data_IF_833805595907
#
_entry.id   IF_833805595907
#
_cell.length_a   1.000
_cell.length_b   1.000
_cell.length_c   1.000
_cell.angle_alpha   90.00
_cell.angle_beta   90.00
_cell.angle_gamma   90.00
#
_symmetry.space_group_name_H-M   'P 1'
#
loop_
_entity.id
_entity.type
_entity.pdbx_description
1 polymer ?
#
# COMPACT_ATOMS: atom_id res chain seq x y z
N UNK A 1 10.00 12.53 -21.49
CA UNK A 1 10.35 12.07 -20.03
C UNK A 1 9.52 10.86 -20.56
N UNK A 2 10.83 9.63 -20.01
CA UNK A 2 9.95 8.07 -19.80
C UNK A 2 9.08 8.16 -18.53
N UNK A 3 8.19 7.05 -18.60
CA UNK A 3 7.43 6.32 -17.16
C UNK A 3 8.51 6.57 -16.27
N UNK A 4 7.50 7.14 -14.65
CA UNK A 4 8.26 6.46 -13.87
C UNK A 4 8.54 5.39 -13.35
N UNK A 5 9.77 5.40 -12.45
CA UNK A 5 9.63 3.83 -11.82
C UNK A 5 8.84 3.54 -11.14
N UNK A 6 8.32 2.36 -10.69
CA UNK A 6 7.53 1.77 -9.81
C UNK A 6 8.56 0.96 -8.74
N UNK A 7 8.03 1.66 -8.02
CA UNK A 7 8.93 0.33 -6.76
C UNK A 7 7.97 0.05 -5.38
N UNK A 8 8.43 -0.85 -4.83
CA UNK A 8 7.47 -1.34 -3.89
C UNK A 8 8.66 -2.34 -2.73
N UNK A 9 7.87 -2.82 -1.58
CA UNK A 9 8.50 -3.72 -0.97
C UNK A 9 7.97 -4.86 -0.23
N UNK A 10 8.73 -6.23 -0.71
CA UNK A 10 8.26 -7.53 -0.58
C UNK A 10 9.65 -7.99 0.76
N UNK A 11 9.35 -8.13 2.23
CA UNK A 11 10.77 -8.38 3.25
C UNK A 11 11.16 -9.62 2.63
N UNK A 12 10.84 -11.30 2.22
CA UNK A 12 11.34 -12.29 1.87
C UNK A 12 10.19 -13.42 1.87
N UNK A 13 10.78 -14.23 1.32
CA UNK A 13 9.74 -15.62 0.84
C UNK A 13 9.57 -15.49 -0.19
N UNK A 14 7.83 -16.40 -0.34
CA UNK A 14 7.47 -16.06 -1.74
C UNK A 14 6.38 -15.34 -2.00
N UNK A 15 6.71 -14.50 -3.14
CA UNK A 15 5.24 -14.00 -3.86
C UNK A 15 4.28 -14.78 -4.42
N UNK A 16 2.78 -14.77 -3.97
CA UNK A 16 1.76 -15.14 -4.63
C UNK A 16 1.44 -14.78 -5.78
N UNK A 17 0.28 -15.35 -7.11
CA UNK A 17 0.10 -14.90 -7.95
C UNK A 17 -1.46 -13.43 -7.67
N UNK A 18 -1.20 -13.07 -6.49
CA UNK A 18 -1.88 -12.04 -6.13
C UNK A 18 -0.33 -10.89 -5.99
N UNK A 19 1.09 -10.71 -5.84
CA UNK A 19 1.51 -9.85 -6.33
C UNK A 19 2.19 -10.15 -7.14
N UNK A 20 2.45 -11.01 -8.06
CA UNK A 20 2.78 -11.30 -9.63
C UNK A 20 2.07 -10.50 -10.60
N UNK A 21 0.52 -10.42 -10.30
CA UNK A 21 -0.42 -9.88 -10.82
C UNK A 21 0.00 -8.48 -10.96
N UNK A 22 0.14 -7.84 -10.03
CA UNK A 22 0.29 -6.52 -9.73
C UNK A 22 1.44 -6.08 -10.20
N UNK A 23 2.50 -6.66 -9.84
CA UNK A 23 4.37 -6.46 -10.55
C UNK A 23 3.82 -6.68 -12.01
N UNK A 24 3.46 -7.63 -12.75
CA UNK A 24 3.80 -7.61 -13.74
C UNK A 24 2.50 -6.73 -14.37
N UNK A 25 1.26 -6.05 -14.09
CA UNK A 25 0.63 -5.31 -14.50
C UNK A 25 1.87 -3.91 -14.64
N UNK A 26 2.37 -3.68 -14.07
CA UNK A 26 3.27 -2.43 -14.17
C UNK A 26 4.18 -2.40 -15.27
N UNK A 27 4.99 -3.88 -15.75
CA UNK A 27 5.84 -3.99 -16.37
C UNK A 27 5.31 -4.09 -17.43
N UNK A 28 3.85 -4.88 -17.78
CA UNK A 28 3.09 -5.03 -19.30
C UNK A 28 2.86 -3.13 -19.39
N UNK A 29 2.55 -2.24 -18.69
CA UNK A 29 2.34 -1.04 -18.99
C UNK A 29 2.92 -0.49 -19.07
N UNK A 30 4.46 -0.99 -19.42
CA UNK A 30 5.77 0.18 -19.80
C UNK A 30 6.75 0.60 -18.54
N UNK A 31 6.25 0.16 -17.58
CA UNK A 31 7.28 0.51 -16.24
C UNK A 31 8.39 -0.03 -15.88
N UNK A 32 9.12 0.42 -15.28
CA UNK A 32 10.52 0.28 -14.85
C UNK A 32 10.32 -0.62 -13.29
N UNK A 33 10.12 -1.66 -12.74
CA UNK A 33 9.82 -1.54 -11.72
C UNK A 33 10.92 -2.39 -10.85
N UNK A 34 11.13 -2.12 -9.52
CA UNK A 34 11.82 -2.16 -8.82
C UNK A 34 10.97 -3.19 -7.64
N UNK A 35 11.52 -4.14 -6.94
CA UNK A 35 11.03 -4.64 -5.69
C UNK A 35 12.68 -4.89 -5.16
N UNK A 36 12.11 -3.91 -3.95
CA UNK A 36 13.37 -3.89 -1.96
C UNK A 36 12.98 -5.10 -1.61
N UNK A 37 14.14 -5.84 -1.07
CA UNK A 37 13.55 -7.01 -0.01
C UNK A 37 14.53 -6.84 0.45
N UNK A 38 14.45 -7.89 1.56
CA UNK A 38 15.48 -7.93 2.80
C UNK A 38 16.08 -9.76 3.05
N UNK A 39 15.30 -10.07 2.73
CA UNK A 39 15.37 -11.45 2.48
C UNK A 39 15.65 -11.96 1.25
N UNK A 40 15.85 -13.57 0.91
CA UNK A 40 15.65 -14.72 -0.26
C UNK A 40 14.27 -14.36 -0.70
N UNK A 41 13.92 -14.43 -2.24
CA UNK A 41 12.61 -14.09 -2.81
C UNK A 41 11.85 -15.25 -3.39
N UNK A 42 10.92 -15.52 -3.59
CA UNK A 42 10.32 -16.72 -4.79
C UNK A 42 9.19 -16.43 -5.42
N UNK A 43 9.48 -16.90 -6.35
CA UNK A 43 8.20 -16.67 -7.35
C UNK A 43 8.30 -14.88 -8.05
N UNK A 44 9.25 -14.17 -8.34
CA UNK A 44 9.22 -13.24 -8.54
C UNK A 44 9.18 -13.31 -10.38
N UNK A 45 8.30 -12.42 -10.67
CA UNK A 45 7.66 -12.38 -11.89
C UNK A 45 9.21 -11.64 -12.72
N UNK A 46 9.10 -12.13 -13.94
CA UNK A 46 10.20 -11.53 -15.41
C UNK A 46 10.18 -10.30 -15.05
N UNK A 47 11.04 -9.27 -15.58
CA UNK A 47 11.10 -8.02 -15.50
C UNK A 47 11.01 -6.78 -14.75
N UNK A 48 11.54 -7.95 -13.61
CA UNK A 48 11.34 -6.54 -11.86
C UNK A 48 13.02 -6.67 -11.77
N UNK A 49 13.41 -5.78 -11.32
CA UNK A 49 14.62 -5.50 -10.85
C UNK A 49 14.65 -5.60 -9.07
N UNK A 50 15.85 -6.38 -9.02
CA UNK A 50 15.75 -6.67 -7.20
C UNK A 50 16.80 -5.37 -6.64
N UNK A 51 16.78 -5.17 -5.51
CA UNK A 51 17.18 -3.93 -4.78
C UNK A 51 17.42 -4.45 -3.05
N UNK A 52 18.69 -4.35 -2.31
CA UNK A 52 18.34 -4.55 -1.15
C UNK A 52 17.65 -3.38 -0.45
N UNK A 53 16.58 -3.64 0.52
CA UNK A 53 16.23 -2.54 0.93
C UNK A 53 16.48 -2.42 2.59
N UNK A 54 17.82 -2.74 2.29
CA UNK A 54 18.65 -2.31 3.99
C UNK A 54 19.55 -0.80 3.60
N UNK A 55 19.51 -0.61 1.79
CA UNK A 55 20.03 -0.02 1.54
C UNK A 55 19.35 1.87 1.96
N UNK A 56 18.11 1.43 2.34
CA UNK A 56 17.15 2.28 2.48
C UNK A 56 16.92 2.98 3.53
N UNK A 57 16.28 1.42 4.32
CA UNK A 57 15.86 1.63 5.83
C UNK A 57 16.68 -0.11 5.99
N UNK A 58 17.69 -0.09 7.34
CA UNK A 58 18.20 -0.98 7.67
C UNK A 58 17.31 -1.93 7.87
N UNK A 59 17.49 -3.02 8.28
CA UNK A 59 16.46 -4.52 9.10
C UNK A 59 16.38 -4.34 10.67
N UNK A 60 17.37 -3.32 11.29
CA UNK A 60 17.25 -3.11 12.48
C UNK A 60 15.97 -2.31 13.35
N UNK A 61 15.29 -2.94 14.34
CA UNK A 61 14.21 -2.34 14.64
C UNK A 61 12.83 -1.95 14.14
N UNK A 62 12.85 -3.32 13.62
CA UNK A 62 11.67 -4.20 12.65
C UNK A 62 10.58 -3.40 13.51
N UNK A 63 9.36 -2.44 13.03
CA UNK A 63 8.47 -1.61 13.04
C UNK A 63 7.12 -2.33 12.89
N UNK A 64 6.62 -3.03 13.86
CA UNK A 64 5.00 -3.90 13.65
C UNK A 64 4.08 -3.05 14.52
N UNK A 65 2.94 -2.87 14.12
CA UNK A 65 1.73 -2.69 14.61
C UNK A 65 1.63 -3.51 15.92
N UNK A 66 1.54 -3.71 16.83
CA UNK A 66 1.44 -4.18 18.53
C UNK A 66 0.53 -5.14 18.57
N UNK A 67 -0.72 -4.45 18.30
CA UNK A 67 -2.23 -5.46 18.35
C UNK A 67 -2.09 -6.60 17.43
N UNK A 68 -1.85 -5.82 16.14
CA UNK A 68 -1.89 -6.65 14.34
C UNK A 68 -1.32 -7.63 14.56
N UNK A 69 0.22 -7.05 14.72
CA UNK A 69 1.35 -7.62 13.67
C UNK A 69 1.68 -7.34 12.50
N UNK A 70 0.89 -5.91 11.90
CA UNK A 70 0.79 -5.70 10.82
C UNK A 70 2.42 -5.05 10.59
N UNK A 71 3.51 -4.85 9.30
CA UNK A 71 4.38 -4.44 8.77
C UNK A 71 4.25 -2.66 8.36
N UNK A 72 3.11 -2.54 8.21
CA UNK A 72 2.38 -0.98 7.80
C UNK A 72 3.55 -0.52 8.57
N UNK A 73 3.80 0.15 9.27
CA UNK A 73 4.78 1.20 10.36
C UNK A 73 6.28 1.14 9.26
N UNK A 74 6.47 -0.27 9.24
CA UNK A 74 7.86 -0.18 8.67
C UNK A 74 7.70 -0.07 7.22
N UNK A 75 6.38 -0.25 6.16
CA UNK A 75 6.64 -0.03 5.04
C UNK A 75 6.24 1.75 5.02
N UNK A 76 5.32 1.58 6.01
CA UNK A 76 5.28 3.50 5.87
C UNK A 76 6.55 4.25 5.75
N UNK A 77 7.21 4.12 6.61
CA UNK A 77 8.94 4.73 7.14
C UNK A 77 9.77 4.60 5.62
N UNK A 78 9.57 3.43 5.13
CA UNK A 78 10.35 2.59 3.63
C UNK A 78 10.19 3.74 2.94
N UNK A 79 8.72 3.78 2.38
CA UNK A 79 8.21 4.45 1.56
C UNK A 79 8.40 5.72 1.47
N UNK A 80 8.69 6.31 2.86
CA UNK A 80 8.91 7.87 2.62
C UNK A 80 10.34 8.07 2.18
N UNK A 81 11.44 7.19 3.17
CA UNK A 81 12.98 7.07 3.30
C UNK A 81 13.23 7.06 1.55
N UNK A 82 12.17 6.00 1.03
CA UNK A 82 12.88 5.75 -0.93
C UNK A 82 12.03 6.80 -1.27
N UNK A 83 11.48 7.83 -1.05
CA UNK A 83 10.68 8.82 -2.01
C UNK A 83 11.80 9.89 -1.94
N UNK A 84 12.27 10.16 -0.83
CA UNK A 84 13.27 11.18 -0.51
C UNK A 84 14.42 10.80 -1.53
N UNK A 85 15.02 9.65 -1.59
CA UNK A 85 16.26 9.32 -2.40
C UNK A 85 15.90 9.12 -3.66
N UNK A 86 14.69 8.90 -4.39
CA UNK A 86 14.57 8.70 -5.44
C UNK A 86 14.06 9.68 -6.37
N UNK A 87 14.00 10.00 -7.86
CA UNK A 87 13.84 10.62 -8.63
C UNK A 87 13.26 9.85 -9.36
N UNK A 88 11.73 10.69 -10.19
CA UNK A 88 10.48 9.97 -10.81
C UNK A 88 10.28 8.70 -10.37
N UNK A 89 9.79 8.41 -9.69
CA UNK A 89 10.07 7.14 -8.76
C UNK A 89 8.49 7.38 -8.14
N UNK A 90 7.52 6.40 -8.38
CA UNK A 90 6.12 6.01 -7.78
C UNK A 90 6.44 4.95 -6.68
N UNK A 91 5.76 4.70 -5.64
CA UNK A 91 5.63 3.37 -4.52
C UNK A 91 4.40 2.86 -5.08
N UNK A 92 4.44 2.08 -5.24
CA UNK A 92 3.09 1.68 -5.09
C UNK A 92 3.00 -0.08 -4.03
N UNK A 93 2.33 -0.60 -3.09
CA UNK A 93 1.89 -1.39 -2.74
C UNK A 93 2.05 -2.97 -3.82
N UNK A 94 1.83 -4.07 -2.95
CA UNK A 94 2.42 -5.47 -4.22
C UNK A 94 0.71 -5.83 -4.35
N UNK A 95 -0.18 -5.09 -4.03
CA UNK A 95 -1.20 -5.11 -4.29
C UNK A 95 -2.37 -4.25 -4.88
N UNK A 96 -1.37 -3.38 -5.36
CA UNK A 96 -1.66 -2.01 -5.88
C UNK A 96 -1.84 -2.66 -7.82
N UNK A 97 -3.00 -3.06 -7.96
CA UNK A 97 -2.73 -3.44 -9.91
C UNK A 97 -2.59 -2.16 -10.55
N UNK A 98 -2.32 -2.18 -12.28
CA UNK A 98 -1.69 -0.84 -12.66
C UNK A 98 -2.78 -1.57 -14.16
N UNK A 99 -3.82 -0.72 -14.01
CA UNK A 99 -4.93 -0.96 -15.40
C UNK A 99 -4.89 -0.16 -16.61
N UNK A 100 -3.48 1.11 -16.21
CA UNK A 100 -3.03 1.93 -17.32
C UNK A 100 -1.52 2.88 -16.79
N UNK A 101 -0.80 2.99 -17.14
CA UNK A 101 0.31 3.87 -16.98
C UNK A 101 0.41 4.91 -15.97
N UNK A 102 1.11 5.29 -15.30
CA UNK A 102 1.26 6.19 -14.53
C UNK A 102 2.08 7.22 -14.71
N UNK A 103 1.72 8.26 -15.04
CA UNK A 103 2.20 9.57 -15.63
C UNK A 103 1.28 11.03 -15.09
N UNK A 104 2.78 11.22 -14.01
CA UNK A 104 2.93 13.22 -13.78
C UNK A 104 4.23 13.99 -14.19
N UNK A 105 3.48 14.66 -14.27
CA UNK A 105 4.46 16.03 -14.42
C UNK A 105 5.14 16.90 -13.90
N UNK A 106 4.50 16.36 -12.39
CA UNK A 106 4.99 17.34 -10.86
C UNK A 106 5.15 16.33 -10.06
N UNK A 107 5.20 15.24 -10.30
CA UNK A 107 6.30 14.11 -9.36
C UNK A 107 4.33 13.89 -8.02
N UNK A 108 3.62 14.40 -8.69
CA UNK A 108 2.59 13.69 -6.99
C UNK A 108 1.69 12.96 -7.86
N UNK A 109 1.96 11.78 -7.41
CA UNK A 109 0.91 11.03 -7.89
C UNK A 109 0.07 9.90 -6.45
N UNK A 110 -1.12 10.56 -6.38
CA UNK A 110 -2.03 9.58 -4.90
C UNK A 110 -3.53 10.57 -5.05
N UNK A 111 -4.22 9.79 -4.21
CA UNK A 111 -5.49 9.29 -4.48
C UNK A 111 -6.22 9.49 -3.22
N UNK A 112 -7.59 10.28 -3.27
CA UNK A 112 -8.47 9.69 -2.08
C UNK A 112 -8.83 8.43 -1.94
N UNK A 113 -8.54 7.50 -0.66
CA UNK A 113 -9.36 6.43 -0.80
C UNK A 113 -10.44 5.95 -0.32
N UNK A 114 -11.14 7.45 0.63
CA UNK A 114 -12.58 7.64 1.11
C UNK A 114 -13.07 8.97 1.24
N UNK A 115 -14.38 9.81 1.45
CA UNK A 115 -13.70 11.23 2.04
C UNK A 115 -13.28 11.91 2.95
N UNK A 116 -12.22 10.85 4.13
CA UNK A 116 -11.31 11.39 4.98
C UNK A 116 -10.02 11.20 4.25
N UNK A 117 -9.96 10.16 3.68
CA UNK A 117 -8.14 9.78 4.07
C UNK A 117 -7.99 9.63 2.23
N UNK A 118 -6.63 10.40 1.88
CA UNK A 118 -5.50 9.93 1.27
C UNK A 118 -4.50 8.44 1.47
N UNK A 119 -4.75 7.74 0.09
CA UNK A 119 -4.12 6.41 0.23
C UNK A 119 -2.52 6.27 0.24
N UNK A 120 -2.22 5.87 1.07
CA UNK A 120 -0.23 6.03 1.06
C UNK A 120 0.31 4.38 -0.28
N UNK A 121 -0.77 3.69 -0.56
CA UNK A 121 -0.37 2.56 -1.07
C UNK A 121 -0.48 2.65 -2.96
N UNK A 122 -0.38 3.82 -3.33
CA UNK A 122 0.02 4.23 -4.19
C UNK A 122 0.31 5.76 -4.13
N UNK A 123 1.92 6.23 -4.31
CA UNK A 123 2.81 7.63 -3.86
C UNK A 123 3.46 7.96 -4.63
N UNK A 124 3.12 8.75 -5.12
CA UNK A 124 4.34 9.77 -5.86
C UNK A 124 4.10 11.18 -5.15
N UNK A 125 5.44 11.52 -4.14
CA UNK A 125 5.59 12.90 -3.60
C UNK A 125 7.03 13.20 -4.51
N UNK A 126 7.11 14.57 -5.00
CA UNK A 126 8.49 14.70 -5.35
C UNK A 126 9.58 14.82 -3.96
N UNK A 127 10.83 15.11 -4.45
CA UNK A 127 11.83 14.94 -3.55
C UNK A 127 11.76 16.38 -2.46
N UNK A 128 11.36 17.18 -2.91
CA UNK A 128 11.51 18.45 -2.68
C UNK A 128 9.91 19.00 -1.89
N UNK A 129 8.96 17.90 -1.96
CA UNK A 129 7.38 17.84 -1.39
C UNK A 129 7.60 18.23 0.39
N UNK A 130 7.32 19.29 0.72
CA UNK A 130 7.07 19.57 2.23
C UNK A 130 6.35 18.95 2.92
N UNK A 131 5.19 18.37 2.11
CA UNK A 131 4.42 16.99 2.85
C UNK A 131 5.35 15.76 3.05
N UNK A 132 6.47 15.29 1.74
CA UNK A 132 7.50 14.56 2.34
C UNK A 132 8.53 14.97 3.49
N UNK A 133 8.68 15.86 3.54
CA UNK A 133 9.31 16.46 4.47
C UNK A 133 9.12 16.37 6.06
N UNK A 134 7.82 16.34 6.00
CA UNK A 134 7.09 16.96 7.32
C UNK A 134 6.71 15.29 7.43
N UNK A 135 6.42 14.24 6.26
CA UNK A 135 6.00 13.22 6.70
C UNK A 135 7.88 12.67 7.58
N UNK A 136 8.76 12.51 6.98
CA UNK A 136 9.80 11.98 7.27
C UNK A 136 10.04 12.47 9.14
N UNK A 137 10.44 13.70 9.19
CA UNK A 137 10.22 14.78 10.13
C UNK A 137 9.47 13.96 11.71
N UNK A 138 8.44 13.62 11.42
CA UNK A 138 7.61 13.22 12.25
C UNK A 138 7.46 11.68 12.29
N UNK A 139 7.97 10.81 11.16
CA UNK A 139 8.30 9.50 11.54
C UNK A 139 9.53 9.11 12.31
N UNK A 140 10.34 9.94 12.19
CA UNK A 140 11.76 10.47 12.79
C UNK A 140 11.85 9.64 14.86
N UNK A 141 10.74 10.46 14.86
CA UNK A 141 10.26 10.11 16.46
C UNK A 141 9.12 8.82 17.01
N UNK A 142 9.61 7.97 17.05
CA UNK A 142 8.79 6.74 17.21
C UNK A 142 7.74 6.82 18.71
N UNK A 143 8.30 8.15 19.35
CA UNK A 143 7.05 8.37 20.53
C UNK A 143 6.76 10.09 19.70
N UNK A 144 6.74 10.13 18.72
CA UNK A 144 5.86 11.25 17.95
C UNK A 144 4.58 11.35 19.01
N UNK A 145 3.80 12.54 19.44
CA UNK A 145 1.65 12.93 19.59
C UNK A 145 1.80 13.71 18.42
N UNK A 146 1.01 12.56 17.72
CA UNK A 146 -0.13 12.80 16.29
C UNK A 146 -0.37 14.27 16.57
N UNK A 147 -0.71 15.20 15.43
CA UNK A 147 -1.19 16.41 15.69
C UNK A 147 -2.62 16.61 15.59
N UNK A 148 -2.51 15.32 14.51
CA UNK A 148 -4.40 15.13 14.39
C UNK A 148 -5.35 14.88 15.09
N UNK A 149 -4.56 14.18 16.00
CA UNK A 149 -5.17 13.26 17.61
C UNK A 149 -6.58 14.57 17.95
N UNK A 150 -7.50 14.25 18.14
CA UNK A 150 -7.80 15.58 19.31
C UNK A 150 -7.18 15.83 20.49
N UNK A 151 -7.56 16.99 20.96
CA UNK A 151 -7.11 17.67 22.39
C UNK A 151 -6.67 17.00 23.28
N UNK A 152 -7.75 16.54 24.11
CA UNK A 152 -8.03 15.54 25.22
C UNK A 152 -7.08 14.05 25.01
N UNK A 153 -7.20 13.53 23.60
CA UNK A 153 -6.11 12.58 23.45
C UNK A 153 -4.45 12.98 23.44
N UNK A 154 -4.43 14.08 23.03
CA UNK A 154 -2.85 15.08 22.54
C UNK A 154 -2.44 15.18 24.13
N UNK A 155 -3.70 15.97 25.33
CA UNK A 155 -2.59 15.81 26.27
C UNK A 155 -2.95 14.37 27.17
N UNK A 156 -3.13 13.52 27.16
CA UNK A 156 -3.05 12.40 27.84
C UNK A 156 -2.02 11.67 27.40
N UNK A 157 -2.02 11.92 25.83
CA UNK A 157 -0.49 10.96 25.42
C UNK A 157 1.21 11.73 25.92
N UNK A 158 0.57 13.59 26.27
CA UNK A 158 1.49 14.32 26.93
C UNK A 158 2.27 13.92 28.52
N UNK A 159 0.59 13.45 29.12
CA UNK A 159 0.74 13.23 30.11
C UNK A 159 1.71 11.51 30.48
N UNK A 160 1.26 11.07 29.64
CA UNK A 160 1.56 9.60 29.50
C UNK A 160 3.52 9.71 29.52
N UNK A 161 3.92 10.66 28.19
CA UNK A 161 5.11 11.22 28.42
C UNK A 161 5.83 11.57 29.35
N UNK A 162 5.25 12.82 29.99
CA UNK A 162 5.71 13.57 30.98
C UNK A 162 6.06 12.50 32.57
N UNK A 163 5.46 11.70 32.75
CA UNK A 163 5.32 10.15 33.59
C UNK A 163 6.27 9.29 33.09
N UNK A 164 7.25 9.85 32.76
CA UNK A 164 8.29 8.99 31.89
C UNK A 164 7.84 7.42 31.29
N UNK A 165 6.40 7.64 30.49
CA UNK A 165 5.76 6.05 29.75
C UNK A 165 5.12 6.82 28.47
N UNK A 166 6.54 7.41 27.64
CA UNK A 166 5.78 7.37 26.21
C UNK A 166 4.94 6.56 25.38
N UNK A 167 4.28 7.00 25.40
CA UNK A 167 3.07 5.67 23.80
C UNK A 167 4.03 6.16 22.42
N UNK A 168 4.40 4.18 22.48
CA UNK A 168 4.89 4.27 21.15
C UNK A 168 4.41 4.17 19.69
N UNK A 169 4.53 4.34 18.65
CA UNK A 169 3.92 4.18 17.59
C UNK A 169 3.50 2.90 17.00
N UNK A 170 3.94 2.27 17.30
CA UNK A 170 3.37 0.51 17.69
C UNK A 170 2.27 0.46 18.57
N UNK A 171 1.72 1.15 19.10
CA UNK A 171 0.70 0.99 20.08
C UNK A 171 -0.53 2.38 20.06
N UNK A 172 -0.25 2.87 19.04
CA UNK A 172 -0.91 3.89 18.36
C UNK A 172 -1.45 3.07 17.19
N UNK A 173 -2.96 3.96 17.49
CA UNK A 173 -3.89 3.20 15.85
C UNK A 173 -3.81 2.90 14.95
N UNK A 174 -3.59 1.90 14.35
CA UNK A 174 -3.77 1.44 12.56
C UNK A 174 -3.79 2.49 11.68
N UNK A 175 -2.75 2.88 10.78
CA UNK A 175 -2.39 3.57 10.03
C UNK A 175 -1.97 5.16 10.20
N UNK A 176 -1.46 5.34 11.38
CA UNK A 176 -0.75 6.53 12.48
C UNK A 176 0.34 7.19 11.46
N UNK A 177 1.31 6.45 10.80
CA UNK A 177 2.50 6.69 9.41
C UNK A 177 1.50 6.77 8.65
N UNK A 178 0.98 6.12 8.33
CA UNK A 178 0.25 5.99 6.82
C UNK A 178 -0.80 6.72 6.47
N UNK A 179 -1.97 6.35 6.05
CA UNK A 179 -3.23 7.09 5.58
C UNK A 179 -3.55 8.32 6.41
N UNK A 180 -3.72 8.31 8.12
CA UNK A 180 -3.54 9.70 8.90
C UNK A 180 -2.64 10.72 8.63
N UNK A 181 -1.19 10.06 9.24
CA UNK A 181 -0.22 10.84 8.68
C UNK A 181 -0.20 11.83 7.14
N UNK A 182 0.01 11.08 6.16
CA UNK A 182 -0.15 11.40 5.10
C UNK A 182 -1.41 12.62 4.71
N UNK A 183 -2.42 12.33 5.00
CA UNK A 183 -3.88 12.96 4.88
C UNK A 183 -3.45 13.94 5.33
N UNK A 184 -3.11 14.02 6.87
CA UNK A 184 -2.71 15.48 7.76
C UNK A 184 -2.02 16.43 6.69
N UNK A 185 -0.81 15.95 6.83
CA UNK A 185 0.43 16.54 6.43
C UNK A 185 0.15 17.23 4.78
N UNK A 186 -0.12 16.50 4.11
CA UNK A 186 -0.92 17.03 2.77
C UNK A 186 -1.97 18.10 2.52
N UNK A 187 -2.42 18.17 3.46
CA UNK A 187 -3.44 19.49 3.99
C UNK A 187 -2.50 20.31 4.74
N UNK A 188 -1.56 20.40 5.41
CA UNK A 188 -1.12 21.40 6.09
C UNK A 188 -0.42 22.29 4.92
N UNK A 189 0.45 21.06 4.00
CA UNK A 189 1.30 21.95 2.88
C UNK A 189 0.51 22.28 1.94
N UNK A 190 -1.29 22.15 2.01
CA UNK A 190 -1.86 22.08 0.55
C UNK A 190 -1.42 21.62 -0.53
N UNK A 191 -0.73 20.63 -0.27
CA UNK A 191 -0.37 19.25 -1.41
C UNK A 191 -1.46 18.69 -1.96
N UNK A 192 -2.69 18.32 -0.96
CA UNK A 192 -3.94 17.82 -1.14
C UNK A 192 -4.72 17.89 -2.48
N UNK A 193 -3.98 19.66 -2.76
CA UNK A 193 -4.71 19.57 -3.87
C UNK A 193 -4.28 18.99 -5.14
N UNK A 194 -3.25 17.86 -5.26
CA UNK A 194 -2.72 17.30 -6.28
C UNK A 194 -3.43 16.04 -6.09
N UNK A 195 -4.21 15.82 -5.12
CA UNK A 195 -5.11 14.33 -4.95
C UNK A 195 -5.99 13.68 -6.25
N UNK A 196 -5.71 12.65 -6.81
CA UNK A 196 -6.97 12.15 -7.51
C UNK A 196 -8.40 11.84 -6.65
N UNK A 197 -9.42 11.86 -7.81
CA UNK A 197 -10.64 11.83 -7.18
C UNK A 197 -10.49 10.16 -6.94
N UNK A 198 -11.41 9.48 -6.28
CA UNK A 198 -10.94 8.41 -5.60
C UNK A 198 -11.19 7.19 -7.04
N UNK A 199 -12.26 7.09 -7.94
CA UNK A 199 -12.44 6.09 -8.95
C UNK A 199 -11.21 6.17 -9.68
N UNK A 200 -9.92 7.04 -9.56
CA UNK A 200 -8.57 7.22 -10.30
C UNK A 200 -7.55 5.80 -9.96
N UNK A 201 -7.34 5.70 -8.55
CA UNK A 201 -6.67 4.94 -8.17
C UNK A 201 -7.41 3.99 -6.81
N UNK A 202 -8.89 4.09 -6.76
CA UNK A 202 -9.39 3.29 -5.46
C UNK A 202 -10.75 2.88 -5.94
N UNK A 203 -11.21 2.59 -7.19
CA UNK A 203 -12.30 2.44 -7.76
C UNK A 203 -13.37 1.13 -6.85
N UNK A 204 -12.94 0.60 -6.12
CA UNK A 204 -13.53 -0.32 -5.31
C UNK A 204 -13.39 0.48 -3.78
N UNK A 205 -14.42 0.40 -3.04
CA UNK A 205 -13.73 1.01 -1.80
C UNK A 205 -13.34 -0.37 -0.96
N UNK A 206 -13.02 -0.05 0.11
CA UNK A 206 -12.65 -1.29 1.20
C UNK A 206 -14.10 -2.02 1.32
N UNK A 207 -15.25 -1.72 1.49
CA UNK A 207 -16.13 -2.43 1.45
C UNK A 207 -16.39 -2.93 0.14
N UNK A 208 -16.47 -2.86 -0.65
CA UNK A 208 -16.65 -3.03 -2.10
C UNK A 208 -15.43 -4.23 -2.36
N UNK A 209 -14.52 -4.45 -2.36
CA UNK A 209 -13.75 -5.52 -2.39
C UNK A 209 -14.04 -6.48 -2.77
N UNK A 210 -14.94 -7.21 -2.19
CA UNK A 210 -15.51 -8.18 -2.49
C UNK A 210 -16.09 -8.50 -4.34
N UNK A 211 -16.73 -7.25 -4.57
CA UNK A 211 -17.22 -7.62 -5.83
C UNK A 211 -15.98 -7.81 -6.92
N UNK A 212 -14.84 -7.35 -6.32
CA UNK A 212 -13.85 -7.69 -7.94
C UNK A 212 -13.70 -9.73 -7.22
N UNK A 213 -14.48 -10.23 -7.27
CA UNK A 213 -14.44 -11.77 -6.94
C UNK A 213 -15.89 -12.33 -7.46
N UNK A 214 -17.39 -11.58 -7.80
CA UNK A 214 -18.53 -11.47 -8.29
C UNK A 214 -18.40 -12.17 -9.33
N UNK A 215 -18.66 -13.66 -9.88
CA UNK A 215 -18.81 -14.06 -11.10
C UNK A 215 -19.63 -12.89 -12.12
N UNK A 216 -19.02 -13.15 -13.38
CA UNK A 216 -20.04 -12.04 -14.39
C UNK A 216 -20.56 -11.00 -13.95
N UNK A 217 -19.96 -10.41 -12.70
CA UNK A 217 -20.05 -8.75 -12.51
C UNK A 217 -19.44 -8.03 -13.61
N UNK A 218 -20.39 -6.76 -14.11
CA UNK A 218 -19.96 -5.74 -15.10
C UNK A 218 -19.38 -4.76 -13.92
N UNK A 219 -18.55 -4.52 -13.95
CA UNK A 219 -17.26 -3.47 -13.19
C UNK A 219 -17.44 -1.84 -13.98
N UNK A 220 -17.96 -2.02 -14.90
CA UNK A 220 -18.07 -0.65 -15.89
C UNK A 220 -18.26 1.12 -15.04
N UNK A 221 -19.34 0.23 -13.61
CA UNK A 221 -19.76 1.63 -12.59
C UNK A 221 -18.42 1.87 -12.02
N UNK A 222 -17.26 1.00 -11.51
CA UNK A 222 -16.16 1.32 -11.09
C UNK A 222 -14.91 1.86 -11.49
N UNK A 223 -15.09 0.82 -12.18
CA UNK A 223 -13.86 0.45 -13.88
C UNK A 223 -14.22 1.79 -14.67
N UNK A 224 -13.38 3.21 -14.49
CA UNK A 224 -13.98 3.79 -15.80
C UNK A 224 -13.17 4.30 -16.56
N UNK A 225 -13.01 5.38 -17.89
CA UNK A 225 -11.99 5.89 -18.36
C UNK A 225 -10.60 6.40 -17.84
N UNK A 226 -11.08 6.85 -16.36
CA UNK A 226 -10.04 7.34 -15.79
C UNK A 226 -9.91 6.59 -15.30
N UNK A 227 -9.78 5.35 -14.57
CA UNK A 227 -9.06 4.73 -13.54
C UNK A 227 -7.43 4.12 -13.97
N UNK A 228 -6.85 4.38 -13.21
CA UNK A 228 -5.51 4.03 -13.34
C UNK A 228 -4.82 2.74 -12.46
N UNK A 229 -5.25 3.01 -11.66
CA UNK A 229 -5.26 1.35 -10.44
C UNK A 229 -6.37 0.84 -9.75
N UNK A 230 -6.09 -0.21 -9.17
CA UNK A 230 -7.20 -1.08 -8.53
C UNK A 230 -6.02 -1.61 -7.42
N UNK A 231 -6.60 -1.30 -5.84
CA UNK A 231 -6.03 -1.82 -5.02
C UNK A 231 -6.49 -3.05 -4.75
N UNK A 232 -6.45 -4.17 -4.71
CA UNK A 232 -7.12 -5.47 -4.32
C UNK A 232 -6.30 -5.93 -2.83
N UNK A 233 -6.55 -4.65 -1.67
CA UNK A 233 -6.72 -4.86 -0.74
C UNK A 233 -6.03 -6.68 -0.02
N UNK A 234 -4.55 -6.85 -0.17
CA UNK A 234 -4.25 -8.02 -0.10
C UNK A 234 -4.63 -8.91 0.83
N UNK A 235 -4.35 -7.89 2.33
CA UNK A 235 -4.65 -8.97 2.97
C UNK A 235 -5.99 -9.76 3.52
N UNK A 236 -6.68 -8.89 3.15
CA UNK A 236 -8.34 -9.46 3.16
C UNK A 236 -8.52 -10.18 2.04
N UNK A 237 -7.92 -9.98 0.67
CA UNK A 237 -8.45 -10.22 -0.34
C UNK A 237 -8.13 -12.17 -0.65
N UNK A 238 -6.81 -12.35 0.08
CA UNK A 238 -6.09 -13.47 0.58
C UNK A 238 -6.70 -14.47 1.59
N UNK A 239 -7.17 -13.92 2.85
CA UNK A 239 -8.25 -14.77 3.49
C UNK A 239 -9.58 -14.94 3.03
N UNK A 240 -10.40 -13.60 1.64
CA UNK A 240 -11.53 -14.29 1.07
C UNK A 240 -11.09 -15.37 0.00
N UNK A 241 -10.05 -15.37 -0.37
CA UNK A 241 -10.19 -16.45 -1.43
C UNK A 241 -9.60 -17.88 -1.14
N UNK A 242 -8.71 -18.07 0.15
CA UNK A 242 -8.77 -18.71 0.74
C UNK A 242 -9.49 -19.49 1.58
N UNK A 243 -10.57 -19.09 2.04
CA UNK A 243 -12.08 -19.20 2.77
C UNK A 243 -12.95 -19.93 2.42
N UNK A 244 -13.08 -18.88 1.06
CA UNK A 244 -14.69 -18.59 0.21
C UNK A 244 -14.58 -19.72 -1.16
N UNK A 245 -13.33 -18.88 -2.12
CA UNK A 245 -13.20 -19.35 -3.29
C UNK A 245 -11.78 -20.39 -3.64
N UNK A 246 -11.46 -20.98 -2.54
CA UNK A 246 -10.68 -22.53 -3.00
C UNK A 246 -9.65 -22.12 -3.14
N UNK A 247 -8.84 -20.64 -3.09
CA UNK A 247 -7.40 -20.17 -2.89
C UNK A 247 -7.33 -19.53 -4.15
N UNK A 248 -7.98 -19.27 -5.43
CA UNK A 248 -8.02 -18.92 -6.47
C UNK A 248 -9.40 -18.17 -6.78
N UNK A 249 -9.40 -17.17 -7.17
CA UNK A 249 -10.39 -15.63 -7.98
C UNK A 249 -11.66 -17.12 -8.70
N UNK A 250 -12.64 -16.73 -8.96
CA UNK A 250 -13.37 -17.13 -10.40
C UNK A 250 -13.39 -16.78 -11.70
N UNK A 251 -13.08 -17.64 -12.67
CA UNK A 251 -11.76 -17.31 -13.78
C UNK A 251 -13.23 -16.05 -14.32
N UNK A 252 -14.39 -15.97 -14.52
CA UNK A 252 -15.17 -14.85 -14.89
C UNK A 252 -15.27 -14.08 -13.83
N UNK A 253 -14.71 -13.55 -12.97
CA UNK A 253 -14.76 -12.82 -11.92
C UNK A 253 -13.66 -11.41 -12.76
N UNK A 254 -13.78 -10.12 -12.24
CA UNK A 254 -13.14 -9.15 -12.55
C UNK A 254 -11.37 -9.24 -12.36
N UNK A 255 -11.17 -10.16 -11.39
CA UNK A 255 -9.49 -10.51 -10.72
C UNK A 255 -9.04 -11.84 -11.49
N UNK A 256 -10.25 -13.06 -11.82
CA UNK A 256 -9.80 -13.91 -12.47
C UNK A 256 -9.89 -13.31 -14.18
N UNK A 257 -10.40 -12.10 -14.56
CA UNK A 257 -10.26 -11.68 -15.83
C UNK A 257 -8.88 -11.37 -16.00
N UNK A 258 -8.77 -10.47 -14.91
CA UNK A 258 -7.11 -10.21 -14.85
C UNK A 258 -6.11 -10.93 -14.65
N UNK A 259 -6.03 -12.58 -14.20
CA UNK A 259 -5.22 -13.33 -14.31
C UNK A 259 -5.18 -13.76 -15.78
N UNK A 260 -6.02 -13.99 -16.29
CA UNK A 260 -6.16 -14.42 -17.47
C UNK A 260 -5.47 -13.58 -18.60
N UNK A 261 -5.93 -12.38 -18.71
CA UNK A 261 -4.97 -10.83 -19.26
C UNK A 261 -3.49 -11.35 -19.09
N UNK A 262 -3.02 -11.33 -17.76
CA UNK A 262 -1.54 -11.63 -17.60
C UNK A 262 -0.58 -12.74 -17.59
N UNK A 263 -1.41 -13.54 -18.60
CA UNK A 263 -1.11 -15.31 -18.43
C UNK A 263 -0.52 -15.58 -16.75
N UNK A 264 -1.49 -15.29 -15.82
CA UNK A 264 -0.68 -15.89 -14.42
C UNK A 264 -2.08 -17.20 -14.21
N UNK A 265 -1.16 -17.82 -13.64
CA UNK A 265 -1.80 -19.28 -13.00
C UNK A 265 -1.71 -19.39 -11.57
N UNK A 266 -2.97 -19.05 -11.01
CA UNK A 266 -2.73 -19.58 -9.65
C UNK A 266 -2.21 -20.32 -9.07
N UNK A 267 -2.08 -21.39 -9.72
CA UNK A 267 -1.98 -22.57 -9.22
C UNK A 267 0.01 -22.96 -9.26
N UNK A 268 0.32 -22.19 -9.95
CA UNK A 268 2.32 -22.14 -10.27
C UNK A 268 2.64 -21.07 -8.78
N UNK A 269 1.78 -20.55 -8.21
CA UNK A 269 2.14 -19.40 -6.81
C UNK A 269 1.09 -19.54 -6.12
N UNK A 270 0.57 -20.65 -5.36
CA UNK A 270 -0.34 -20.07 -4.64
C UNK A 270 -0.63 -19.33 -3.84
N UNK A 271 -1.34 -19.03 -3.03
CA UNK A 271 -1.42 -18.03 -1.67
C UNK A 271 -1.41 -19.09 -0.63
N UNK A 272 -0.39 -18.60 0.38
CA UNK A 272 -0.58 -19.52 1.75
C UNK A 272 -1.27 -19.61 2.41
N UNK A 273 -1.09 -20.93 3.36
CA UNK A 273 -1.96 -21.05 4.12
C UNK A 273 -2.70 -19.96 5.06
N UNK A 274 -3.91 -19.48 5.63
CA UNK A 274 -3.74 -18.15 6.77
C UNK A 274 -3.24 -18.85 8.17
N UNK A 275 -2.74 -17.72 8.78
CA UNK A 275 -2.26 -17.74 9.98
C UNK A 275 -2.99 -18.32 11.10
N UNK A 276 -3.09 -19.22 12.08
CA UNK A 276 -3.80 -19.40 13.13
C UNK A 276 -4.89 -18.25 13.51
N UNK A 277 -4.22 -17.40 13.96
CA UNK A 277 -4.72 -16.63 14.51
C UNK A 277 -5.64 -15.30 13.90
N UNK A 278 -5.44 -15.26 12.27
CA UNK A 278 -6.26 -14.76 11.45
C UNK A 278 -7.51 -15.06 11.61
N UNK A 279 -8.15 -16.33 12.74
CA UNK A 279 -9.84 -16.52 12.48
C UNK A 279 -10.37 -15.72 13.63
N UNK A 280 -9.84 -14.67 14.28
CA UNK A 280 -10.56 -13.50 15.33
C UNK A 280 -11.06 -12.70 14.57
N UNK A 281 -10.11 -11.73 13.61
CA UNK A 281 -11.09 -10.26 13.02
C UNK A 281 -12.19 -10.75 12.47
N UNK A 282 -13.12 -10.62 13.06
CA UNK A 282 -14.56 -10.50 12.37
C UNK A 282 -14.73 -9.28 11.10
N UNK A 283 -15.48 -9.51 10.13
CA UNK A 283 -16.08 -8.53 9.66
C UNK A 283 -16.67 -7.38 10.24
N UNK A 284 -15.57 -6.17 10.70
CA UNK A 284 -16.32 -4.79 10.94
C UNK A 284 -16.34 -4.13 9.57
N UNK A 285 -16.95 -3.10 9.54
CA UNK A 285 -17.83 -2.34 8.44
C UNK A 285 -17.09 -1.40 8.08
#
# INVERSE_FOLDING_TARGET
>A
MGLPRIAALWLEGPLSFLEQLCLTSFVDAGHEVVLFHYGPLENVPGGIALEDAATILPRTDFLTHRRTGSPALHSDLFRYRMLERSRNTIWADTDAYCLRPFETGTGHFYGWESRRHINGGVLGLPADSPALSALLAFTADEYGIPPWFAPDERAELEAQRKAGSPVHASDLPWGVWGPHALTHFLHETGEAAHAFAQEVLYPFSFRDRGKMLRRRLDTSPWVTGQTRSVHLYGRRMRARLVRKEGGAPPPNSFLGRLLKKHGIDPDRAPLPPLPAAAEIEGDED
#
